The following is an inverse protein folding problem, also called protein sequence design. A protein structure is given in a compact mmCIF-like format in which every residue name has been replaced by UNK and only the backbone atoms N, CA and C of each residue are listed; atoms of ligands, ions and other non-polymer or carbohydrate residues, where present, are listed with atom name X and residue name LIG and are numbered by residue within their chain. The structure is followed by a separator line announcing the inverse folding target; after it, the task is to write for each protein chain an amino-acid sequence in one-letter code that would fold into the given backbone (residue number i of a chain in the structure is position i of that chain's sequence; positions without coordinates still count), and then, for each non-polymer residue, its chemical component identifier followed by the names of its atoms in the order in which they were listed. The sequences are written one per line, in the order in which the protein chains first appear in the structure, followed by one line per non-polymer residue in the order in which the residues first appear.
data_IF_765198979706
#
_entry.id   IF_765198979706
#
_cell.length_a   1.000
_cell.length_b   1.000
_cell.length_c   1.000
_cell.angle_alpha   90.00
_cell.angle_beta   90.00
_cell.angle_gamma   90.00
#
_symmetry.space_group_name_H-M   'P 1'
#
loop_
_entity.id
_entity.type
_entity.pdbx_description
1 polymer ?
#
# COMPACT_ATOMS: atom_id res chain seq x y z
N UNK A 1 -10.82 -11.13 7.87
CA UNK A 1 -10.69 -11.74 6.22
C UNK A 1 -12.39 -11.72 5.91
N UNK A 2 -12.59 -11.12 4.27
CA UNK A 2 -13.77 -11.04 3.51
C UNK A 2 -13.09 -11.61 2.38
N UNK A 3 -13.84 -13.00 2.01
CA UNK A 3 -13.42 -13.40 0.56
C UNK A 3 -14.23 -12.83 -0.49
N UNK A 4 -13.08 -12.28 -1.42
CA UNK A 4 -13.86 -12.07 -2.77
C UNK A 4 -14.53 -12.37 -3.81
N UNK A 5 -15.70 -13.00 -3.46
CA UNK A 5 -17.16 -13.42 -3.80
C UNK A 5 -17.69 -13.08 -5.02
N UNK A 6 -17.78 -13.72 -5.52
CA UNK A 6 -18.28 -13.21 -7.14
C UNK A 6 -19.27 -11.89 -6.90
N UNK A 7 -20.64 -12.73 -6.22
CA UNK A 7 -21.67 -12.25 -5.82
C UNK A 7 -21.00 -10.36 -5.11
N UNK A 8 -20.09 -10.58 -4.42
CA UNK A 8 -19.71 -9.46 -3.41
C UNK A 8 -18.92 -8.43 -4.01
N UNK A 9 -18.13 -9.10 -5.26
CA UNK A 9 -17.50 -7.81 -6.50
C UNK A 9 -18.60 -7.59 -7.35
N UNK A 10 -19.48 -7.76 -7.76
CA UNK A 10 -20.54 -7.92 -8.60
C UNK A 10 -21.06 -6.35 -7.66
N UNK A 11 -21.69 -6.49 -6.25
CA UNK A 11 -21.69 -5.55 -5.79
C UNK A 11 -21.48 -4.76 -5.42
N UNK A 12 -19.64 -4.66 -5.18
CA UNK A 12 -19.18 -3.39 -5.47
C UNK A 12 -19.03 -2.88 -6.75
N UNK A 13 -19.45 -2.97 -8.06
CA UNK A 13 -19.80 -2.99 -9.28
C UNK A 13 -18.30 -2.81 -10.03
N UNK A 14 -17.82 -4.09 -9.49
CA UNK A 14 -16.29 -4.22 -10.23
C UNK A 14 -16.04 -5.42 -11.38
N UNK A 15 -17.45 -6.52 -10.97
CA UNK A 15 -17.71 -7.12 -11.85
C UNK A 15 -16.65 -7.31 -13.97
N UNK A 16 -17.61 -6.01 -14.14
CA UNK A 16 -17.21 -5.52 -15.26
C UNK A 16 -16.02 -4.74 -15.33
N UNK A 17 -15.04 -4.95 -14.76
CA UNK A 17 -13.48 -4.27 -14.53
C UNK A 17 -12.57 -5.64 -15.32
N UNK A 18 -12.66 -5.61 -16.56
CA UNK A 18 -11.87 -6.58 -17.54
C UNK A 18 -12.97 -7.23 -18.10
N UNK A 19 -14.53 -7.22 -18.21
CA UNK A 19 -14.98 -7.85 -18.94
C UNK A 19 -15.17 -8.06 -20.50
N UNK A 20 -14.22 -6.91 -20.71
CA UNK A 20 -13.51 -7.14 -22.30
C UNK A 20 -12.44 -8.43 -22.48
N UNK A 21 -12.46 -9.26 -23.28
CA UNK A 21 -11.45 -9.90 -23.94
C UNK A 21 -9.80 -9.83 -23.86
N UNK A 22 -10.20 -8.60 -23.67
CA UNK A 22 -8.38 -8.27 -23.66
C UNK A 22 -7.86 -7.23 -22.55
N UNK A 23 -8.97 -6.98 -21.38
CA UNK A 23 -8.66 -6.46 -20.58
C UNK A 23 -8.94 -7.31 -19.26
N UNK A 24 -8.52 -8.71 -19.49
CA UNK A 24 -8.52 -9.87 -17.85
C UNK A 24 -7.31 -9.59 -17.35
N UNK A 25 -6.36 -8.24 -17.65
CA UNK A 25 -5.53 -8.17 -16.87
C UNK A 25 -6.08 -6.99 -15.65
N UNK A 26 -7.04 -6.51 -15.61
CA UNK A 26 -7.28 -5.60 -14.78
C UNK A 26 -8.68 -5.81 -14.09
N UNK A 27 -8.97 -6.67 -13.64
CA UNK A 27 -10.19 -7.19 -13.45
C UNK A 27 -10.31 -7.56 -12.12
N UNK A 28 -10.80 -7.49 -10.84
CA UNK A 28 -11.39 -8.14 -9.65
C UNK A 28 -11.41 -9.83 -9.98
N UNK A 29 -10.99 -11.20 -10.14
CA UNK A 29 -11.40 -12.21 -9.96
C UNK A 29 -12.12 -12.83 -8.82
N UNK A 30 -12.82 -13.52 -8.34
CA UNK A 30 -13.20 -14.33 -7.25
C UNK A 30 -12.11 -14.87 -6.66
N UNK A 31 -11.72 -15.30 -5.55
CA UNK A 31 -10.64 -16.07 -5.45
C UNK A 31 -9.82 -15.31 -5.03
N UNK A 32 -9.17 -14.31 -5.84
CA UNK A 32 -7.63 -14.43 -6.26
C UNK A 32 -7.72 -13.16 -5.27
N UNK A 33 -7.88 -12.04 -4.30
CA UNK A 33 -7.74 -10.91 -3.38
C UNK A 33 -8.56 -11.04 -2.72
N UNK A 34 -8.96 -11.28 -1.79
CA UNK A 34 -9.25 -11.25 -0.76
C UNK A 34 -9.34 -10.04 0.50
N UNK A 35 -10.37 -9.45 0.96
CA UNK A 35 -10.04 -8.49 1.92
C UNK A 35 -9.50 -8.66 2.81
N UNK A 36 -8.29 -8.00 3.67
CA UNK A 36 -7.67 -8.78 4.52
C UNK A 36 -7.43 -7.68 5.71
N UNK A 37 -7.53 -7.55 6.92
CA UNK A 37 -7.42 -6.79 7.72
C UNK A 37 -6.58 -7.46 8.92
N UNK A 38 -5.71 -7.03 9.42
CA UNK A 38 -4.85 -7.16 10.67
C UNK A 38 -5.57 -6.44 11.84
N UNK A 39 -5.62 -6.93 12.76
CA UNK A 39 -6.63 -6.25 14.13
C UNK A 39 -5.60 -7.03 15.76
N UNK A 40 -5.63 -6.23 16.50
CA UNK A 40 -5.52 -6.88 17.42
C UNK A 40 -6.66 -6.79 18.03
N UNK A 41 -7.02 -7.73 19.11
CA UNK A 41 -8.30 -8.10 19.53
C UNK A 41 -7.98 -7.89 21.19
N UNK A 42 -8.93 -7.55 21.62
CA UNK A 42 -9.01 -6.61 22.90
C UNK A 42 -10.55 -7.29 23.53
N UNK A 43 -10.21 -8.85 24.66
CA UNK A 43 -11.28 -9.01 25.13
C UNK A 43 -12.71 -7.63 26.00
N UNK A 44 -13.95 -7.70 25.53
CA UNK A 44 -14.67 -6.78 25.99
C UNK A 44 -15.20 -8.05 27.15
N UNK A 45 -14.90 -8.96 27.96
CA UNK A 45 -14.83 -9.72 28.78
C UNK A 45 -16.68 -10.00 28.81
N UNK A 46 -17.28 -9.91 27.98
CA UNK A 46 -18.89 -10.78 27.60
C UNK A 46 -18.76 -11.43 26.52
N UNK A 47 -17.77 -11.64 26.14
CA UNK A 47 -17.76 -12.88 24.96
C UNK A 47 -17.80 -12.09 23.58
N UNK A 48 -17.42 -10.94 23.23
CA UNK A 48 -17.39 -10.21 22.26
C UNK A 48 -15.76 -10.16 22.15
N UNK A 49 -15.55 -9.49 20.73
CA UNK A 49 -14.53 -9.18 20.18
C UNK A 49 -14.04 -7.82 20.18
N UNK A 50 -13.12 -7.18 20.53
CA UNK A 50 -13.13 -5.30 20.70
C UNK A 50 -12.21 -5.36 19.68
N UNK A 51 -12.07 -5.11 18.65
CA UNK A 51 -10.65 -4.45 17.80
C UNK A 51 -9.62 -3.34 18.22
N UNK A 52 -8.50 -3.40 18.05
CA UNK A 52 -7.96 -1.86 18.10
C UNK A 52 -8.11 -0.52 17.43
N UNK A 53 -8.67 -1.16 16.18
CA UNK A 53 -8.48 -0.20 15.10
C UNK A 53 -10.13 -0.55 14.55
N UNK A 54 -10.75 0.30 13.93
CA UNK A 54 -12.35 -0.15 13.10
C UNK A 54 -11.78 -0.59 11.50
N UNK A 55 -13.03 -1.46 11.11
CA UNK A 55 -13.17 -2.01 9.53
C UNK A 55 -12.91 -0.97 8.81
N UNK A 56 -12.18 -0.96 7.59
CA UNK A 56 -12.97 -0.15 6.82
C UNK A 56 -14.08 -0.33 5.76
N UNK A 57 -14.80 -1.46 6.06
CA UNK A 57 -16.04 -1.55 5.44
C UNK A 57 -17.06 -2.10 6.54
N UNK A 58 -18.61 -2.62 6.46
CA UNK A 58 -18.75 -3.38 7.39
C UNK A 58 -19.07 -4.81 6.79
N UNK A 59 -19.11 -6.07 7.67
CA UNK A 59 -19.72 -7.12 7.63
C UNK A 59 -20.87 -7.56 7.65
N UNK A 60 -21.29 -7.68 6.77
CA UNK A 60 -23.17 -7.92 6.37
C UNK A 60 -22.63 -9.64 6.67
N UNK A 61 -23.97 -10.20 7.05
CA UNK A 61 -24.19 -11.97 6.64
C UNK A 61 -24.47 -11.98 5.90
N UNK A 62 -24.91 -11.18 4.71
CA UNK A 62 -25.65 -11.54 3.48
C UNK A 62 -24.52 -11.86 2.54
N UNK A 63 -23.18 -10.55 2.44
CA UNK A 63 -22.42 -10.62 1.29
C UNK A 63 -21.36 -11.49 1.29
N UNK A 64 -20.89 -11.89 2.25
CA UNK A 64 -19.97 -13.69 2.37
C UNK A 64 -19.43 -14.27 3.37
N UNK A 65 -19.67 -15.32 3.45
CA UNK A 65 -19.12 -16.11 4.88
C UNK A 65 -17.56 -15.28 5.06
N UNK A 66 -17.47 -14.30 5.97
CA UNK A 66 -16.20 -13.85 6.44
C UNK A 66 -16.14 -14.40 7.73
N UNK A 67 -14.34 -14.32 8.03
CA UNK A 67 -13.99 -15.05 8.90
C UNK A 67 -12.58 -14.39 9.42
N UNK A 68 -12.41 -15.18 10.87
CA UNK A 68 -11.71 -14.78 11.74
C UNK A 68 -10.48 -15.93 11.74
N UNK A 69 -9.03 -15.03 11.46
CA UNK A 69 -7.74 -15.97 11.28
C UNK A 69 -7.35 -15.62 12.69
N UNK A 70 -6.60 -16.56 13.42
CA UNK A 70 -5.68 -15.81 14.56
C UNK A 70 -4.24 -16.57 13.74
N UNK A 71 -3.47 -15.10 13.43
CA UNK A 71 -2.17 -15.00 13.23
C UNK A 71 -1.35 -15.78 14.47
N UNK A 72 -0.39 -16.83 14.29
CA UNK A 72 -0.35 -18.00 14.89
C UNK A 72 1.49 -17.25 15.27
N UNK A 73 1.80 -16.98 16.28
CA UNK A 73 2.79 -16.79 16.98
C UNK A 73 2.93 -15.01 17.46
N UNK A 74 4.18 -14.82 17.57
CA UNK A 74 4.19 -13.61 17.81
C UNK A 74 4.39 -12.72 16.68
N UNK A 75 4.07 -11.09 17.01
CA UNK A 75 4.67 -10.53 15.62
C UNK A 75 5.76 -10.24 15.40
N UNK A 76 6.21 -10.69 14.23
CA UNK A 76 7.46 -11.08 13.69
C UNK A 76 8.05 -9.84 12.98
N UNK A 77 7.35 -8.47 12.83
CA UNK A 77 7.46 -7.54 12.18
C UNK A 77 8.28 -6.82 12.83
N UNK A 78 9.21 -5.91 12.18
CA UNK A 78 10.05 -4.71 12.72
C UNK A 78 9.01 -4.19 13.60
N UNK A 79 9.66 -3.44 14.86
CA UNK A 79 8.85 -2.44 15.31
C UNK A 79 9.92 -1.54 15.35
N UNK A 80 9.21 0.10 15.24
CA UNK A 80 10.06 1.59 16.01
C UNK A 80 11.14 1.63 15.12
N UNK A 81 10.83 1.26 13.94
CA UNK A 81 12.09 1.98 12.88
C UNK A 81 11.96 2.71 11.71
N UNK A 82 12.62 3.68 11.52
CA UNK A 82 12.34 4.52 10.54
C UNK A 82 13.07 4.76 10.00
N UNK A 83 13.52 6.04 8.62
CA UNK A 83 14.05 6.55 8.24
C UNK A 83 14.37 8.47 8.11
N UNK A 84 15.06 8.65 8.09
CA UNK A 84 14.66 9.78 8.44
C UNK A 84 16.10 11.28 8.04
N UNK A 85 15.43 12.27 7.77
CA UNK A 85 16.87 13.60 7.98
C UNK A 85 17.93 13.15 6.81
N UNK A 86 17.46 13.10 5.44
CA UNK A 86 18.48 12.59 4.64
C UNK A 86 18.07 12.87 3.05
N UNK A 87 18.99 12.75 2.01
CA UNK A 87 18.71 12.81 0.52
C UNK A 87 19.01 11.59 -0.09
N UNK A 88 17.87 10.81 -0.66
CA UNK A 88 18.02 9.63 -1.31
C UNK A 88 18.49 9.88 -3.01
N UNK A 89 19.04 9.98 -3.35
CA UNK A 89 19.21 10.43 -4.76
C UNK A 89 19.88 9.32 -6.07
N UNK A 90 19.10 9.31 -6.87
CA UNK A 90 19.44 7.72 -7.65
C UNK A 90 20.01 8.24 -8.75
N UNK A 91 21.61 7.86 -9.35
CA UNK A 91 22.46 8.14 -10.50
C UNK A 91 21.93 6.78 -11.09
N UNK A 92 21.56 7.87 -12.57
CA UNK A 92 20.58 7.25 -13.41
C UNK A 92 21.76 7.82 -14.99
N UNK A 93 21.32 7.19 -16.48
CA UNK A 93 21.94 7.22 -17.71
C UNK A 93 21.54 9.14 -17.91
N UNK A 94 22.32 10.23 -17.92
CA UNK A 94 21.66 11.31 -18.35
C UNK A 94 21.43 11.53 -19.61
N UNK A 95 21.93 10.69 -20.53
CA UNK A 95 22.24 10.81 -21.85
C UNK A 95 20.18 10.14 -22.65
N UNK A 96 19.61 9.61 -21.52
CA UNK A 96 18.44 8.90 -21.78
C UNK A 96 17.49 9.38 -20.33
N UNK A 97 16.58 10.54 -21.20
CA UNK A 97 15.55 10.95 -19.85
C UNK A 97 14.77 9.83 -19.38
N UNK A 98 14.81 8.78 -20.19
CA UNK A 98 13.64 7.64 -19.73
C UNK A 98 14.46 6.12 -18.94
N UNK A 99 15.90 7.00 -19.01
CA UNK A 99 16.26 5.40 -17.74
C UNK A 99 15.53 5.22 -16.96
N UNK A 100 15.35 3.51 -16.71
CA UNK A 100 14.50 2.74 -15.75
C UNK A 100 15.97 1.68 -15.39
N UNK A 101 16.94 1.76 -15.89
CA UNK A 101 18.26 0.96 -15.28
C UNK A 101 18.97 1.61 -13.90
N UNK A 102 18.10 1.77 -13.10
CA UNK A 102 18.72 2.40 -11.90
C UNK A 102 17.61 2.45 -10.73
N UNK A 103 17.72 3.14 -9.67
CA UNK A 103 16.87 2.57 -8.23
C UNK A 103 15.34 2.99 -8.79
N UNK A 104 14.43 2.16 -8.59
CA UNK A 104 13.12 2.10 -8.52
C UNK A 104 12.48 2.61 -7.77
N UNK A 105 12.68 2.16 -6.37
CA UNK A 105 12.01 2.24 -4.92
C UNK A 105 13.06 2.99 -4.28
N UNK A 106 12.50 4.27 -3.61
CA UNK A 106 13.63 5.16 -2.25
C UNK A 106 13.56 4.13 -1.16
N UNK A 107 12.39 4.44 -0.66
CA UNK A 107 11.95 3.39 0.69
C UNK A 107 11.02 1.90 0.18
N UNK A 108 11.51 1.35 0.82
CA UNK A 108 10.20 -0.22 0.46
C UNK A 108 10.08 -0.69 1.50
N UNK A 109 9.00 -0.35 2.39
CA UNK A 109 8.64 -0.58 3.99
C UNK A 109 7.70 -2.21 3.80
N UNK A 110 8.39 -2.95 4.03
CA UNK A 110 7.44 -4.20 3.99
C UNK A 110 7.67 -5.18 5.68
N UNK A 111 7.13 -5.75 5.80
CA UNK A 111 6.99 -6.35 7.81
C UNK A 111 7.15 -5.14 8.88
N UNK A 112 7.07 -4.41 8.70
CA UNK A 112 7.21 -3.56 10.00
C UNK A 112 5.59 -2.93 10.52
N UNK A 113 6.21 -2.62 11.60
CA UNK A 113 5.00 -1.72 12.33
C UNK A 113 5.28 -0.86 13.27
N UNK A 114 4.98 0.57 13.29
CA UNK A 114 5.10 1.51 14.05
C UNK A 114 6.72 1.82 13.84
N UNK A 115 6.33 2.16 12.18
CA UNK A 115 7.54 2.60 11.15
C UNK A 115 7.61 4.18 10.73
N UNK A 116 8.56 5.05 10.44
CA UNK A 116 8.06 6.27 9.57
C UNK A 116 9.27 6.92 8.72
N UNK A 117 8.89 7.47 7.71
CA UNK A 117 9.68 8.09 6.69
C UNK A 117 9.54 9.53 7.25
N UNK A 118 10.11 10.40 7.23
CA UNK A 118 10.12 11.58 7.40
C UNK A 118 11.64 12.89 7.16
N UNK A 119 11.31 13.71 6.53
CA UNK A 119 12.10 14.64 6.09
C UNK A 119 13.48 13.97 5.51
N UNK A 120 12.63 13.22 4.22
CA UNK A 120 13.34 12.53 3.23
C UNK A 120 13.24 13.11 1.99
N UNK A 121 14.26 13.39 1.50
CA UNK A 121 14.09 14.06 -0.17
C UNK A 121 14.56 13.27 -0.94
N UNK A 122 13.69 13.04 -1.79
CA UNK A 122 14.06 11.44 -2.95
C UNK A 122 14.17 12.08 -4.41
N UNK A 123 14.77 11.81 -5.06
CA UNK A 123 15.15 12.40 -6.47
C UNK A 123 15.76 11.54 -7.41
N UNK A 124 15.38 11.37 -8.30
CA UNK A 124 15.85 11.00 -9.93
C UNK A 124 15.40 9.42 -9.62
N UNK A 125 14.04 8.84 -8.83
CA UNK A 125 14.13 7.45 -8.85
C UNK A 125 12.74 6.98 -10.08
N UNK A 126 13.28 6.00 -10.64
CA UNK A 126 11.84 5.28 -11.84
C UNK A 126 10.53 4.99 -11.22
N UNK A 127 10.57 4.77 -9.93
CA UNK A 127 9.29 4.67 -9.65
C UNK A 127 8.33 5.16 -8.33
N UNK A 128 8.90 4.63 -7.11
CA UNK A 128 8.31 5.30 -5.84
C UNK A 128 9.02 5.72 -4.81
N UNK A 129 9.06 7.26 -4.69
CA UNK A 129 9.89 7.51 -3.23
C UNK A 129 9.36 6.58 -1.93
N UNK A 130 8.15 6.54 -1.50
CA UNK A 130 7.80 5.36 -0.77
C UNK A 130 6.55 4.76 -0.86
N UNK A 131 7.19 3.18 -0.51
CA UNK A 131 6.05 2.31 -0.68
C UNK A 131 6.02 1.65 0.56
N UNK A 132 5.12 1.26 0.70
CA UNK A 132 4.05 0.59 2.05
C UNK A 132 3.65 -0.24 1.42
N UNK A 133 4.36 -1.85 1.81
CA UNK A 133 3.02 -3.19 1.61
C UNK A 133 2.55 -3.74 2.50
N UNK A 134 1.65 -4.54 1.77
CA UNK A 134 0.66 -5.25 2.75
C UNK A 134 0.47 -5.25 4.31
N UNK A 135 2.05 -5.91 3.95
CA UNK A 135 2.39 -6.54 5.82
C UNK A 135 2.81 -5.36 6.29
N UNK A 136 2.89 -4.05 6.29
CA UNK A 136 3.42 -2.89 7.11
C UNK A 136 2.06 -2.10 7.57
N UNK A 137 2.21 -2.04 9.03
CA UNK A 137 0.95 -1.22 9.46
C UNK A 137 1.59 -0.24 10.40
N UNK A 138 0.31 0.68 10.92
CA UNK A 138 1.01 2.10 11.43
C UNK A 138 2.58 2.79 10.89
N UNK A 139 2.36 2.98 9.46
CA UNK A 139 3.48 3.70 9.12
C UNK A 139 3.49 5.12 9.19
N UNK A 140 4.17 6.00 9.39
CA UNK A 140 4.03 7.73 8.94
C UNK A 140 5.07 7.66 7.89
N UNK A 141 4.43 8.82 7.16
CA UNK A 141 5.66 8.88 6.06
C UNK A 141 5.03 10.61 6.03
N UNK A 142 6.03 11.53 6.47
CA UNK A 142 5.81 13.08 6.61
C UNK A 142 6.84 14.11 6.01
N UNK A 143 6.54 15.18 5.79
CA UNK A 143 7.51 15.94 5.58
C UNK A 143 8.85 15.12 4.46
N UNK A 144 8.01 14.67 3.88
CA UNK A 144 8.89 13.96 2.31
C UNK A 144 8.81 15.09 0.94
N UNK A 145 9.85 14.80 0.37
CA UNK A 145 9.50 15.33 -0.99
C UNK A 145 10.64 14.62 -2.23
N UNK A 146 9.53 14.41 -2.97
CA UNK A 146 10.07 13.41 -4.41
C UNK A 146 9.87 14.71 -5.58
N UNK A 147 11.24 14.36 -6.42
CA UNK A 147 11.29 15.49 -7.33
C UNK A 147 12.06 14.62 -8.42
N UNK A 148 11.80 15.63 -9.93
CA UNK A 148 12.85 14.81 -10.65
C UNK A 148 12.43 13.63 -10.94
N UNK A 149 11.78 12.72 -11.16
CA UNK A 149 11.49 11.34 -11.72
C UNK A 149 12.26 11.02 -12.48
N UNK A 150 12.84 9.50 -13.09
CA UNK A 150 13.73 9.08 -14.55
C UNK A 150 13.15 8.15 -14.66
N UNK A 151 12.09 7.86 -15.86
CA UNK A 151 11.37 6.66 -16.31
C UNK A 151 10.56 7.18 -17.67
N UNK A 152 10.43 6.48 -18.16
CA UNK A 152 8.72 6.54 -19.07
C UNK A 152 7.99 6.84 -18.48
N UNK A 153 6.59 7.53 -18.86
CA UNK A 153 5.48 7.73 -18.06
C UNK A 153 4.70 7.12 -18.24
N UNK A 154 3.77 6.18 -17.83
CA UNK A 154 2.89 5.20 -17.94
C UNK A 154 3.10 3.47 -17.16
N UNK A 155 1.56 2.92 -17.12
CA UNK A 155 1.71 1.76 -16.54
C UNK A 155 2.19 2.00 -15.17
N UNK A 156 3.08 1.26 -14.67
CA UNK A 156 3.20 1.27 -12.86
C UNK A 156 4.04 1.91 -12.19
N UNK A 157 4.65 2.75 -13.23
CA UNK A 157 6.00 4.02 -13.41
C UNK A 157 5.64 5.27 -12.19
N UNK A 158 6.40 5.71 -11.46
CA UNK A 158 5.96 7.14 -10.89
C UNK A 158 4.74 7.66 -10.01
N UNK A 159 4.46 6.13 -9.64
CA UNK A 159 3.43 5.84 -8.15
C UNK A 159 4.40 6.49 -6.83
N UNK A 160 4.61 8.02 -6.56
CA UNK A 160 5.40 8.45 -5.88
C UNK A 160 5.24 8.12 -4.26
N UNK A 161 3.86 8.00 -3.97
CA UNK A 161 3.54 7.75 -2.91
C UNK A 161 2.90 6.70 -2.60
N UNK A 162 3.07 5.15 -2.59
CA UNK A 162 2.15 4.00 -2.52
C UNK A 162 2.35 3.26 -1.19
N UNK A 163 0.76 3.61 -0.65
CA UNK A 163 0.35 3.05 0.36
C UNK A 163 -0.70 1.59 0.26
N UNK A 164 -0.08 0.56 0.34
CA UNK A 164 -0.79 -0.89 0.15
C UNK A 164 -0.82 -1.74 1.94
N UNK A 165 -0.10 -0.60 2.79
CA UNK A 165 -0.40 -0.97 4.11
C UNK A 165 -1.51 -0.37 4.48
N UNK A 166 -1.44 -1.20 6.13
CA UNK A 166 -2.83 -0.73 7.08
C UNK A 166 -2.05 0.47 7.97
N UNK A 167 -3.66 1.38 8.71
CA UNK A 167 -3.36 2.15 9.35
C UNK A 167 -2.28 2.76 9.13
N UNK A 168 -1.66 3.44 7.60
CA UNK A 168 -0.75 4.45 7.53
C UNK A 168 -1.20 5.95 7.87
N UNK A 169 -0.18 6.78 7.56
CA UNK A 169 -0.44 8.07 7.32
C UNK A 169 0.08 8.92 6.73
N UNK A 170 -0.04 9.52 5.27
CA UNK A 170 1.11 10.15 4.86
C UNK A 170 0.33 11.77 4.87
N UNK A 171 1.20 12.52 5.14
CA UNK A 171 1.21 14.07 5.20
C UNK A 171 1.85 14.76 5.10
N UNK A 172 1.73 16.16 4.82
CA UNK A 172 2.82 17.28 4.61
C UNK A 172 3.97 16.63 3.35
N UNK A 173 3.78 15.90 2.30
CA UNK A 173 4.47 15.21 1.46
C UNK A 173 4.27 16.33 -0.06
N UNK A 174 5.00 16.33 -0.71
CA UNK A 174 5.28 17.06 -1.52
C UNK A 174 5.92 15.84 -3.00
N UNK A 175 5.25 15.79 -4.14
CA UNK A 175 5.81 15.33 -5.45
C UNK A 175 5.66 16.11 -6.37
N UNK A 176 6.47 15.64 -7.41
CA UNK A 176 6.26 16.63 -8.70
C UNK A 176 6.29 15.39 -9.77
N UNK A 177 6.16 15.93 -10.85
CA UNK A 177 6.14 14.85 -12.18
C UNK A 177 5.39 13.22 -12.10
N UNK A 178 4.61 12.95 -11.18
CA UNK A 178 4.28 11.92 -10.81
C UNK A 178 3.37 11.80 -11.65
N UNK A 179 3.27 10.62 -12.16
CA UNK A 179 1.78 9.72 -12.74
C UNK A 179 0.69 9.51 -11.98
N UNK A 180 1.06 8.90 -10.70
CA UNK A 180 0.06 8.89 -9.76
C UNK A 180 1.22 9.35 -8.33
N UNK A 181 0.32 10.38 -7.64
CA UNK A 181 1.33 10.92 -6.57
C UNK A 181 1.11 10.18 -5.62
N UNK A 182 -0.16 10.27 -4.64
CA UNK A 182 -0.58 9.73 -3.83
C UNK A 182 -1.70 8.47 -3.91
N UNK A 183 -1.05 7.07 -3.74
CA UNK A 183 -1.91 5.88 -4.14
C UNK A 183 -2.41 4.94 -3.20
N UNK A 184 -3.42 4.40 -2.73
CA UNK A 184 -3.75 3.86 -1.77
C UNK A 184 -4.77 2.63 -2.44
#
# INVERSE_FOLDING_TARGET
VRPSTKEWIQKMGCADFGAGKDLGYWGWHPGEIDVRWTRSVVSDGKGGLQLDAPLSMSLGQDDAECFVQRIAGNDWRLKNVGVENLTIDSEYDTTNPKDENHAWEGVYINKVKDGWVRMVNFRHLAGSAVVTQRDASRITVEDCISQAPVSEIGGYRRRTFLCMGEQCLFQRCYSEQGMHDFVA
#
